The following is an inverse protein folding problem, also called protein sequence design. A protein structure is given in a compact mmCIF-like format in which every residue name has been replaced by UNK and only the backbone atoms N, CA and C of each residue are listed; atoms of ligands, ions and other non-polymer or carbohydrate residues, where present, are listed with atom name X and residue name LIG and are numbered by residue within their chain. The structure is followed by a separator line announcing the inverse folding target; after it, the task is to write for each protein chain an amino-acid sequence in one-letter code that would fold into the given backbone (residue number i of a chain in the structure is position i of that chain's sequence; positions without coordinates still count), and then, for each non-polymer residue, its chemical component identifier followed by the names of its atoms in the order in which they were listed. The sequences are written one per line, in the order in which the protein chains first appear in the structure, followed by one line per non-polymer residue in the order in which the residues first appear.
data_IF_074375246088
#
_entry.id   IF_074375246088
#
_cell.length_a   1.000
_cell.length_b   1.000
_cell.length_c   1.000
_cell.angle_alpha   90.00
_cell.angle_beta   90.00
_cell.angle_gamma   90.00
#
_symmetry.space_group_name_H-M   'P 1'
#
loop_
_entity.id
_entity.type
_entity.pdbx_description
1 polymer ?
#
# COMPACT_ATOMS: atom_id res chain seq x y z
N UNK A 1 -0.04 27.12 5.84
CA UNK A 1 -0.31 27.78 4.52
C UNK A 1 -0.50 26.74 4.23
N UNK A 2 -2.17 26.03 3.58
CA UNK A 2 -2.57 25.05 3.54
C UNK A 2 -3.33 24.66 1.85
N UNK A 3 -2.18 24.95 0.39
CA UNK A 3 -2.83 24.29 -0.50
C UNK A 3 -2.38 23.07 -0.56
N UNK A 4 -3.29 21.86 0.01
CA UNK A 4 -2.73 20.73 -0.43
C UNK A 4 -3.79 20.00 -1.17
N UNK A 5 -3.59 19.82 -2.79
CA UNK A 5 -4.40 19.36 -3.61
C UNK A 5 -5.58 17.79 -3.50
N UNK A 6 -5.35 17.15 -2.48
CA UNK A 6 -6.08 16.28 -1.74
C UNK A 6 -7.13 16.58 -1.00
N UNK A 7 -6.72 17.68 -0.11
CA UNK A 7 -7.80 18.10 0.93
C UNK A 7 -8.93 18.91 0.66
N UNK A 8 -8.56 20.38 -0.97
CA UNK A 8 -9.41 21.07 -1.31
C UNK A 8 -9.71 20.48 -2.74
N UNK A 9 -9.32 20.08 -3.61
CA UNK A 9 -9.31 19.91 -5.15
C UNK A 9 -10.59 18.55 -5.29
N UNK A 10 -10.75 17.42 -4.56
CA UNK A 10 -11.44 15.66 -4.49
C UNK A 10 -10.74 15.54 -5.98
N UNK A 11 -8.99 16.21 -6.08
CA UNK A 11 -8.79 15.75 -7.71
C UNK A 11 -7.67 14.00 -6.74
N UNK A 12 -8.33 13.38 -7.39
CA UNK A 12 -7.46 11.89 -7.07
C UNK A 12 -7.88 11.83 -8.62
N UNK A 13 -5.92 12.58 -9.06
CA UNK A 13 -5.54 11.59 -10.11
C UNK A 13 -5.54 10.29 -10.65
N UNK A 14 -5.12 9.75 -9.09
CA UNK A 14 -5.42 8.25 -9.25
C UNK A 14 -6.76 7.24 -9.46
N UNK A 15 -7.71 8.18 -9.32
CA UNK A 15 -9.06 7.58 -9.59
C UNK A 15 -9.50 7.84 -11.28
N UNK A 16 -8.48 8.56 -11.94
CA UNK A 16 -9.19 8.67 -13.22
C UNK A 16 -8.57 7.70 -14.42
N UNK A 17 -9.05 6.58 -13.80
CA UNK A 17 -8.88 5.20 -14.94
C UNK A 17 -8.07 5.36 -16.41
N UNK A 18 -6.91 5.65 -16.22
CA UNK A 18 -5.85 5.42 -17.72
C UNK A 18 -4.40 4.89 -17.00
N UNK A 19 -4.55 4.21 -16.18
CA UNK A 19 -3.34 2.86 -16.62
C UNK A 19 -3.34 1.82 -15.24
N UNK A 20 -3.85 0.91 -16.40
CA UNK A 20 -4.52 -0.10 -15.79
C UNK A 20 -4.14 -0.77 -14.62
N UNK A 21 -4.64 -0.91 -13.34
CA UNK A 21 -4.28 -1.63 -12.06
C UNK A 21 -4.85 -2.68 -12.64
N UNK A 22 -4.41 -4.09 -13.22
CA UNK A 22 -5.02 -5.28 -13.23
C UNK A 22 -4.75 -5.83 -11.35
N UNK A 23 -5.54 -5.48 -10.98
CA UNK A 23 -5.67 -6.52 -9.48
C UNK A 23 -6.13 -8.05 -10.31
N UNK A 24 -5.41 -8.97 -9.74
CA UNK A 24 -5.73 -10.23 -10.17
C UNK A 24 -6.22 -10.72 -8.48
N UNK A 25 -7.26 -11.28 -8.41
CA UNK A 25 -7.87 -11.86 -7.16
C UNK A 25 -7.68 -13.29 -6.88
N UNK A 26 -6.32 -13.57 -6.04
CA UNK A 26 -5.99 -14.57 -5.93
C UNK A 26 -7.14 -15.16 -4.67
N UNK A 27 -7.81 -16.31 -5.64
CA UNK A 27 -9.14 -16.78 -5.32
C UNK A 27 -8.89 -17.63 -3.76
N UNK A 28 -9.27 -17.40 -2.59
CA UNK A 28 -9.39 -17.86 -1.64
C UNK A 28 -8.49 -17.61 -0.53
N UNK A 29 -7.83 -16.28 -0.27
CA UNK A 29 -7.06 -15.66 0.64
C UNK A 29 -7.36 -14.23 0.84
N UNK A 30 -8.62 -13.12 0.94
CA UNK A 30 -8.85 -12.02 1.38
C UNK A 30 -7.60 -11.05 1.03
N UNK A 31 -6.96 -11.50 -0.29
CA UNK A 31 -5.60 -10.28 -0.22
C UNK A 31 -5.48 -9.67 -1.54
N UNK A 32 -5.60 -8.59 -2.00
CA UNK A 32 -5.47 -7.94 -3.19
C UNK A 32 -4.27 -7.40 -3.17
N UNK A 33 -3.75 -7.41 -4.52
CA UNK A 33 -2.34 -7.20 -5.17
C UNK A 33 -2.59 -5.54 -6.29
N UNK A 34 -2.04 -5.12 -5.54
CA UNK A 34 -1.43 -3.50 -6.06
C UNK A 34 -0.28 -3.58 -6.78
N UNK A 35 -0.25 -3.23 -7.99
CA UNK A 35 1.16 -2.77 -8.73
C UNK A 35 1.29 -1.26 -9.13
N UNK A 36 1.56 -0.36 -8.36
CA UNK A 36 1.46 0.79 -8.72
C UNK A 36 3.64 0.74 -9.82
N UNK A 37 3.06 1.41 -10.67
CA UNK A 37 4.00 1.90 -11.98
C UNK A 37 4.70 2.66 -11.56
N UNK A 38 5.50 2.72 -10.05
CA UNK A 38 6.51 3.93 -9.64
C UNK A 38 7.84 3.48 -10.72
N UNK A 39 7.49 5.05 -11.66
CA UNK A 39 8.86 5.04 -12.49
C UNK A 39 9.91 5.98 -11.78
N UNK A 40 10.76 5.72 -11.33
CA UNK A 40 12.30 5.81 -10.76
C UNK A 40 12.47 5.59 -9.45
N UNK A 41 10.95 6.17 -8.89
CA UNK A 41 11.20 5.91 -7.05
C UNK A 41 11.84 4.64 -6.37
N UNK A 42 13.34 4.78 -5.96
CA UNK A 42 13.33 3.77 -5.45
C UNK A 42 13.16 3.51 -3.98
N UNK A 43 11.82 2.21 -3.43
CA UNK A 43 11.73 2.76 -2.08
C UNK A 43 12.20 2.31 -1.45
N UNK A 44 12.77 3.41 -0.23
CA UNK A 44 13.87 3.02 0.85
C UNK A 44 13.14 2.33 1.99
N UNK A 45 12.83 1.04 1.73
CA UNK A 45 12.35 -0.02 2.60
C UNK A 45 12.80 0.13 4.37
N UNK A 46 14.33 0.36 4.85
CA UNK A 46 15.02 0.97 6.22
C UNK A 46 13.70 1.82 6.43
N UNK A 47 13.46 3.02 5.90
CA UNK A 47 12.37 4.61 6.36
C UNK A 47 10.96 3.56 6.47
N UNK A 48 10.54 2.96 4.97
CA UNK A 48 9.37 2.43 5.41
C UNK A 48 9.23 1.41 6.40
N UNK A 49 10.48 0.70 7.03
CA UNK A 49 9.97 -0.57 7.70
C UNK A 49 10.37 0.71 9.42
N UNK A 50 11.07 1.33 10.06
CA UNK A 50 11.02 2.37 10.79
C UNK A 50 9.58 3.22 10.99
N UNK A 51 8.48 3.47 10.38
CA UNK A 51 7.42 3.95 10.39
C UNK A 51 6.23 2.93 10.54
N UNK A 52 6.34 1.83 9.87
CA UNK A 52 5.51 1.09 9.96
C UNK A 52 5.70 -0.03 11.09
N UNK A 53 7.16 0.09 11.85
CA UNK A 53 6.94 -0.67 12.85
C UNK A 53 6.62 0.07 14.52
N UNK A 54 5.63 1.11 13.88
CA UNK A 54 5.13 1.99 15.14
C UNK A 54 3.73 1.47 15.27
N UNK A 55 3.46 0.81 14.23
CA UNK A 55 1.95 0.18 13.57
C UNK A 55 1.32 -1.49 13.97
N UNK A 56 3.04 -1.98 14.05
CA UNK A 56 2.61 -3.45 14.15
C UNK A 56 4.26 -4.02 13.86
N UNK A 57 3.81 -5.47 13.62
CA UNK A 57 4.95 -5.81 13.51
C UNK A 57 5.55 -6.12 11.80
N UNK A 58 6.90 -5.43 11.93
CA UNK A 58 7.76 -4.90 10.45
C UNK A 58 8.97 -6.35 10.59
N UNK A 59 8.60 -7.27 9.31
CA UNK A 59 10.08 -8.03 8.66
C UNK A 59 10.22 -7.32 7.22
N UNK A 60 11.80 -6.79 7.50
CA UNK A 60 12.26 -6.62 5.98
C UNK A 60 13.40 -7.34 5.67
N UNK A 61 13.57 -7.92 4.49
CA UNK A 61 14.22 -8.59 3.59
C UNK A 61 14.69 -7.84 2.60
N UNK A 62 16.01 -8.38 2.03
CA UNK A 62 17.11 -7.64 0.86
C UNK A 62 15.52 -7.99 -0.36
N UNK A 63 14.77 -8.86 -0.41
CA UNK A 63 13.66 -9.09 -1.25
C UNK A 63 12.60 -8.81 -1.31
N UNK A 64 12.36 -8.15 -0.09
CA UNK A 64 10.59 -7.79 0.26
C UNK A 64 10.58 -7.05 1.93
N UNK A 65 9.82 -6.00 1.86
CA UNK A 65 9.32 -5.99 3.01
C UNK A 65 7.67 -6.23 3.81
N UNK A 66 7.64 -6.84 4.99
CA UNK A 66 6.57 -7.19 5.23
C UNK A 66 6.10 -6.71 6.65
N UNK A 67 4.74 -6.37 6.56
CA UNK A 67 4.16 -5.77 7.81
C UNK A 67 3.34 -6.06 8.01
N UNK A 68 2.79 -6.63 9.51
CA UNK A 68 1.37 -6.57 10.21
C UNK A 68 1.41 -5.63 10.69
N UNK A 69 -0.36 -5.37 10.37
CA UNK A 69 -0.43 -4.11 10.68
C UNK A 69 -1.72 -4.17 10.98
N UNK A 70 -2.11 -3.82 12.37
CA UNK A 70 -3.70 -3.45 13.24
C UNK A 70 -4.45 -2.29 12.86
N UNK A 71 -5.08 -2.34 12.41
CA UNK A 71 -6.09 -1.29 12.49
C UNK A 71 -7.65 -1.53 13.21
N UNK A 72 -7.48 -0.90 13.80
CA UNK A 72 -8.60 -1.23 14.68
C UNK A 72 -9.29 -2.58 15.19
N UNK A 73 -10.26 -3.35 14.64
CA UNK A 73 -10.27 -4.96 15.10
C UNK A 73 -9.87 -5.91 13.57
N UNK A 74 -9.38 -4.79 12.74
CA UNK A 74 -8.60 -5.80 11.63
C UNK A 74 -6.94 -6.06 11.08
N UNK A 75 -6.67 -7.16 11.15
CA UNK A 75 -5.60 -7.10 11.04
C UNK A 75 -5.02 -7.48 9.42
N UNK A 76 -4.01 -6.03 9.14
CA UNK A 76 -3.52 -6.29 8.11
C UNK A 76 -2.75 -7.07 7.59
N UNK A 77 -2.28 -7.23 6.16
CA UNK A 77 -0.86 -7.65 5.96
C UNK A 77 -0.24 -6.65 5.08
N UNK A 78 0.56 -6.32 5.26
CA UNK A 78 1.19 -5.08 3.74
C UNK A 78 2.48 -6.29 3.37
N UNK A 79 2.40 -6.40 2.56
CA UNK A 79 4.03 -7.01 1.72
C UNK A 79 4.32 -6.11 0.37
N UNK A 80 5.53 -5.51 0.72
CA UNK A 80 6.20 -4.18 -0.84
C UNK A 80 7.60 -5.00 -1.11
N UNK A 81 7.40 -5.21 -2.50
CA UNK A 81 8.76 -5.53 -3.43
C UNK A 81 9.19 -4.25 -3.65
N UNK A 82 10.51 -4.61 -3.95
CA UNK A 82 11.40 -3.21 -4.58
C UNK A 82 11.03 -2.95 -6.17
N UNK A 83 10.40 -3.81 -7.06
CA UNK A 83 10.05 -3.12 -7.69
C UNK A 83 8.60 -2.55 -7.97
N UNK A 84 7.98 -2.00 -6.54
CA UNK A 84 6.48 -1.21 -6.42
C UNK A 84 5.51 -1.90 -6.22
N UNK A 85 5.80 -3.32 -6.81
CA UNK A 85 4.52 -4.15 -5.97
C UNK A 85 4.26 -4.19 -4.56
N UNK A 86 2.86 -4.51 -4.51
CA UNK A 86 2.53 -4.64 -2.94
C UNK A 86 1.16 -5.26 -2.77
N UNK A 87 1.27 -6.45 -1.59
CA UNK A 87 0.38 -7.54 -1.42
C UNK A 87 -0.59 -6.91 -0.18
N UNK A 88 -1.70 -6.64 -0.06
CA UNK A 88 -2.30 -6.50 0.91
C UNK A 88 -3.21 -7.52 1.28
N UNK A 89 -3.12 -8.45 2.38
CA UNK A 89 -4.32 -9.39 2.98
C UNK A 89 -5.35 -9.00 3.89
N UNK A 90 -6.29 -9.19 4.09
CA UNK A 90 -6.94 -9.07 5.37
C UNK A 90 -7.90 -7.98 4.83
N UNK A 91 -8.19 -8.29 3.16
CA UNK A 91 -9.38 -7.46 2.38
C UNK A 91 -9.09 -7.77 1.04
N UNK A 92 -10.67 -8.78 0.61
CA UNK A 92 -11.06 -8.38 -0.89
C UNK A 92 -11.14 -7.25 -1.14
N UNK A 93 -11.44 -6.15 -0.89
CA UNK A 93 -11.92 -4.92 -1.58
C UNK A 93 -10.41 -4.24 -1.92
N UNK A 94 -10.46 -3.95 -3.12
CA UNK A 94 -9.60 -3.34 -3.73
C UNK A 94 -9.45 -1.61 -3.03
N UNK A 95 -10.62 -1.15 -2.96
CA UNK A 95 -10.63 0.56 -2.23
C UNK A 95 -9.97 0.12 -0.76
N UNK A 96 -10.46 -0.81 -0.20
CA UNK A 96 -9.71 -0.62 1.25
C UNK A 96 -8.22 -1.15 0.82
N UNK A 97 -7.84 -2.62 0.12
CA UNK A 97 -6.65 -2.43 0.07
C UNK A 97 -5.68 -1.03 -0.30
N UNK A 98 -6.33 -0.31 -1.68
CA UNK A 98 -5.41 1.11 -1.74
C UNK A 98 -5.62 1.60 -0.72
N UNK A 99 -6.87 1.83 0.38
CA UNK A 99 -6.21 3.11 1.51
C UNK A 99 -5.53 2.79 2.46
N UNK A 100 -5.41 1.43 2.63
CA UNK A 100 -4.12 0.47 3.89
C UNK A 100 -3.43 1.23 3.29
N UNK A 101 -2.60 0.60 1.39
CA UNK A 101 -1.60 0.97 1.24
C UNK A 101 -1.13 2.32 1.14
N UNK A 102 -2.43 3.45 0.74
CA UNK A 102 -1.73 4.98 0.70
C UNK A 102 -1.51 5.94 2.14
N UNK A 103 -2.29 5.01 3.30
CA UNK A 103 -2.27 5.21 4.92
C UNK A 103 -1.20 5.01 5.03
N UNK A 104 -0.18 3.73 4.44
CA UNK A 104 1.01 3.41 5.47
C UNK A 104 2.47 3.69 4.63
N UNK A 105 2.09 3.57 3.03
CA UNK A 105 2.99 3.70 1.94
C UNK A 105 3.15 5.01 1.39
N UNK A 106 2.24 5.64 1.13
CA UNK A 106 1.71 6.77 0.49
C UNK A 106 2.03 8.18 1.40
N UNK A 107 2.58 8.38 2.22
CA UNK A 107 2.71 9.77 3.13
C UNK A 107 4.13 9.74 2.88
#
# INVERSE_FOLDING_TARGET
DGDCPCCKQRRFEYLDGKAGSRSTSLCGRDAVQLSQKQEGQTMNFADLAARLARHGEVKVNEFMLRAELRDSDKLYELTLFPDGRAIIKGTSDESIARSVFAKYVGA
#
